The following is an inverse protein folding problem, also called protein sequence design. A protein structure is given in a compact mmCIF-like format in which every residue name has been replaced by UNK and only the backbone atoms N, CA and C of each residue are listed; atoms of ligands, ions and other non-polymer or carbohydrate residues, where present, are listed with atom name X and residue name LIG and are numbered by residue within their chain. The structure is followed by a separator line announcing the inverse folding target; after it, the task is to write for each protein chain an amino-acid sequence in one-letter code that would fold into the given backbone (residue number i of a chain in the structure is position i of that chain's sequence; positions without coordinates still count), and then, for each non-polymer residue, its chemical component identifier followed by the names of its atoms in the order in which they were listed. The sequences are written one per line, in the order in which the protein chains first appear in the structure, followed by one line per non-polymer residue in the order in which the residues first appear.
data_IF_942222618841
#
_entry.id   IF_942222618841
#
_cell.length_a   1.000
_cell.length_b   1.000
_cell.length_c   1.000
_cell.angle_alpha   90.00
_cell.angle_beta   90.00
_cell.angle_gamma   90.00
#
_symmetry.space_group_name_H-M   'P 1'
#
loop_
_entity.id
_entity.type
_entity.pdbx_description
1 polymer ?
#
# COMPACT_ATOMS: atom_id res chain seq x y z
N UNK A 1 -23.10 -4.83 31.81
CA UNK A 1 -21.87 -5.78 30.71
C UNK A 1 -20.99 -4.31 31.57
N UNK A 2 -19.46 -4.64 31.49
CA UNK A 2 -18.45 -4.02 32.46
C UNK A 2 -18.23 -2.97 30.97
N UNK A 3 -17.21 -2.14 31.54
CA UNK A 3 -16.76 -0.87 30.25
C UNK A 3 -15.80 -1.86 29.16
N UNK A 4 -15.53 -2.59 29.49
CA UNK A 4 -14.57 -3.58 28.82
C UNK A 4 -15.31 -4.35 27.75
N UNK A 5 -15.98 -5.04 28.15
CA UNK A 5 -17.24 -5.89 27.36
C UNK A 5 -17.51 -5.20 25.78
N UNK A 6 -18.12 -3.67 26.83
CA UNK A 6 -18.70 -2.57 25.50
C UNK A 6 -17.32 -2.79 24.41
N UNK A 7 -16.83 -2.45 24.57
CA UNK A 7 -15.35 -2.19 23.37
C UNK A 7 -15.19 -3.62 22.80
N UNK A 8 -15.11 -4.55 23.58
CA UNK A 8 -14.56 -5.98 22.37
C UNK A 8 -15.96 -6.35 21.44
N UNK A 9 -17.27 -5.92 22.20
CA UNK A 9 -18.73 -6.07 21.49
C UNK A 9 -18.22 -5.04 20.28
N UNK A 10 -18.44 -4.14 20.33
CA UNK A 10 -18.45 -2.60 19.72
C UNK A 10 -16.74 -3.00 18.78
N UNK A 11 -16.06 -3.28 19.23
CA UNK A 11 -14.83 -3.53 18.15
C UNK A 11 -15.03 -4.87 17.37
N UNK A 12 -15.98 -5.89 17.56
CA UNK A 12 -15.89 -7.14 16.86
C UNK A 12 -17.39 -6.62 15.84
N UNK A 13 -18.03 -6.51 16.38
CA UNK A 13 -19.22 -5.71 15.32
C UNK A 13 -19.12 -4.32 14.49
N UNK A 14 -17.96 -3.90 14.23
CA UNK A 14 -17.88 -3.02 13.58
C UNK A 14 -16.46 -3.69 12.39
N UNK A 15 -15.87 -4.87 13.31
CA UNK A 15 -15.32 -5.42 12.21
C UNK A 15 -16.05 -6.38 11.09
N UNK A 16 -16.80 -6.98 11.56
CA UNK A 16 -17.92 -7.42 11.03
C UNK A 16 -18.63 -6.73 10.27
N UNK A 17 -19.02 -5.78 10.53
CA UNK A 17 -19.81 -4.21 9.57
C UNK A 17 -19.28 -4.11 8.01
N UNK A 18 -17.59 -3.94 8.18
CA UNK A 18 -16.60 -3.67 7.67
C UNK A 18 -16.75 -5.14 6.62
N UNK A 19 -16.64 -6.18 7.05
CA UNK A 19 -16.71 -7.60 6.53
C UNK A 19 -17.73 -7.74 5.10
N UNK A 20 -19.27 -7.54 5.67
CA UNK A 20 -20.02 -7.40 4.73
C UNK A 20 -19.97 -6.41 3.53
N UNK A 21 -19.00 -5.85 3.46
CA UNK A 21 -18.89 -5.07 1.91
C UNK A 21 -19.89 -3.67 2.01
N UNK A 22 -20.80 -3.44 3.40
CA UNK A 22 -21.71 -2.02 3.63
C UNK A 22 -21.05 -1.31 3.83
N UNK A 23 -20.18 -0.87 3.96
CA UNK A 23 -18.82 0.09 4.24
C UNK A 23 -17.45 -0.15 3.47
N UNK A 24 -17.40 1.12 2.98
CA UNK A 24 -16.18 1.23 1.84
C UNK A 24 -15.19 1.41 2.41
N UNK A 25 -13.70 1.22 1.73
CA UNK A 25 -12.34 0.81 2.01
C UNK A 25 -12.13 1.50 2.92
N UNK A 26 -12.24 3.43 2.32
CA UNK A 26 -11.80 3.82 3.43
C UNK A 26 -12.25 4.50 4.66
N UNK A 27 -13.93 4.49 4.63
CA UNK A 27 -14.66 4.34 5.93
C UNK A 27 -14.25 3.48 6.65
N UNK A 28 -13.85 1.92 6.23
CA UNK A 28 -13.57 0.86 7.04
C UNK A 28 -11.94 1.76 7.82
N UNK A 29 -10.94 1.72 6.78
CA UNK A 29 -10.05 2.70 8.03
C UNK A 29 -10.18 3.27 8.83
N UNK A 30 -11.03 4.54 8.45
CA UNK A 30 -11.47 5.42 9.28
C UNK A 30 -12.14 4.97 10.84
N UNK A 31 -12.90 4.47 10.16
CA UNK A 31 -13.66 3.69 11.74
C UNK A 31 -12.61 3.26 12.45
N UNK A 32 -11.90 2.38 11.84
CA UNK A 32 -10.73 1.61 12.82
C UNK A 32 -9.95 2.70 13.63
N UNK A 33 -9.49 3.57 12.62
CA UNK A 33 -8.52 4.68 13.26
C UNK A 33 -9.66 5.69 14.00
N UNK A 34 -10.72 5.78 14.06
CA UNK A 34 -11.70 6.50 14.79
C UNK A 34 -12.08 5.78 16.52
N UNK A 35 -11.91 4.40 16.32
CA UNK A 35 -12.38 3.05 17.29
C UNK A 35 -11.27 3.43 18.32
N UNK A 36 -9.69 3.72 17.42
CA UNK A 36 -8.53 3.82 18.23
C UNK A 36 -8.26 4.86 19.29
N UNK A 37 -8.86 5.60 18.40
CA UNK A 37 -9.05 6.88 18.90
C UNK A 37 -9.62 7.42 20.30
N UNK A 38 -10.77 6.95 20.38
CA UNK A 38 -11.76 7.24 20.99
C UNK A 38 -11.71 5.80 22.33
N UNK A 39 -11.25 4.62 21.92
CA UNK A 39 -11.29 3.66 22.55
C UNK A 39 -9.91 3.00 22.37
N UNK A 40 -8.93 2.50 23.10
CA UNK A 40 -8.12 1.63 23.41
C UNK A 40 -8.49 0.18 22.67
N UNK A 41 -7.56 0.10 21.63
CA UNK A 41 -8.16 -1.45 20.56
C UNK A 41 -7.83 -2.49 21.74
N UNK A 42 -8.92 -3.22 22.07
CA UNK A 42 -8.55 -4.49 22.98
C UNK A 42 -8.20 -5.47 23.09
N UNK A 43 -8.08 -5.58 21.13
CA UNK A 43 -7.24 -6.45 20.35
C UNK A 43 -5.64 -6.19 19.53
N UNK A 44 -5.19 -5.24 20.06
CA UNK A 44 -4.12 -4.68 19.16
C UNK A 44 -3.20 -5.98 18.62
N UNK A 45 -2.40 -6.42 19.38
CA UNK A 45 -1.29 -7.60 18.73
C UNK A 45 -2.41 -8.65 17.55
N UNK A 46 -3.42 -9.21 17.83
CA UNK A 46 -4.45 -10.07 16.87
C UNK A 46 -5.02 -9.10 15.84
N UNK A 47 -4.82 -7.59 15.88
CA UNK A 47 -5.49 -6.71 14.60
C UNK A 47 -4.39 -6.77 13.47
N UNK A 48 -3.09 -6.53 14.31
CA UNK A 48 -1.83 -6.48 13.79
C UNK A 48 -1.30 -7.38 13.19
N UNK A 49 -1.36 -8.85 13.56
CA UNK A 49 -0.80 -10.19 12.87
C UNK A 49 -2.32 -10.85 12.27
N UNK A 50 -3.81 -9.96 12.49
CA UNK A 50 -4.63 -10.84 11.28
C UNK A 50 -4.85 -9.76 10.35
N UNK A 51 -4.33 -8.54 9.99
CA UNK A 51 -4.33 -7.64 8.81
C UNK A 51 -3.41 -7.84 8.10
N UNK A 52 -2.15 -8.74 8.46
CA UNK A 52 -1.04 -8.68 7.78
C UNK A 52 -1.51 -10.22 6.58
N UNK A 53 -2.38 -11.13 7.01
CA UNK A 53 -2.74 -12.42 6.99
C UNK A 53 -4.33 -11.80 5.79
N UNK A 54 -5.07 -11.17 6.35
CA UNK A 54 -6.26 -10.60 5.61
C UNK A 54 -5.62 -9.64 4.37
N UNK A 55 -4.89 -8.82 4.35
CA UNK A 55 -3.98 -8.49 3.42
C UNK A 55 -3.28 -9.05 1.93
N UNK A 56 -2.94 -10.07 2.60
CA UNK A 56 -2.83 -11.52 1.62
C UNK A 56 -3.77 -12.03 0.91
N UNK A 57 -4.25 -12.20 1.49
CA UNK A 57 -5.70 -12.79 1.39
C UNK A 57 -6.39 -12.29 0.49
N UNK A 58 -6.80 -10.76 0.41
CA UNK A 58 -7.38 -10.21 -0.32
C UNK A 58 -6.89 -9.85 -1.27
N UNK A 59 -5.09 -9.60 -1.52
CA UNK A 59 -4.75 -9.08 -2.79
C UNK A 59 -4.25 -10.39 -3.45
N UNK A 60 -4.20 -11.94 -3.12
CA UNK A 60 -4.73 -12.83 -4.01
C UNK A 60 -6.02 -12.72 -4.76
N UNK A 61 -7.02 -12.57 -3.98
CA UNK A 61 -7.97 -12.81 -4.46
C UNK A 61 -8.51 -12.08 -5.38
N UNK A 62 -7.96 -10.66 -5.29
CA UNK A 62 -7.99 -9.44 -6.34
C UNK A 62 -7.59 -9.94 -7.45
N UNK A 63 -6.76 -11.00 -7.77
CA UNK A 63 -6.25 -11.26 -9.15
C UNK A 63 -7.68 -12.04 -9.79
N UNK A 64 -8.41 -12.17 -9.23
CA UNK A 64 -9.95 -13.25 -9.82
C UNK A 64 -10.11 -12.39 -10.88
N UNK A 65 -10.16 -10.68 -10.82
CA UNK A 65 -10.69 -9.48 -11.61
C UNK A 65 -9.84 -8.89 -12.31
N UNK A 66 -8.59 -9.78 -12.52
CA UNK A 66 -7.18 -8.89 -13.61
C UNK A 66 -6.95 -9.85 -14.82
N UNK A 67 -6.78 -8.95 -16.00
CA UNK A 67 -5.95 -10.38 -17.03
C UNK A 67 -4.45 -10.49 -16.80
N UNK A 68 -3.99 -11.65 -16.77
CA UNK A 68 -2.64 -11.80 -16.82
C UNK A 68 -1.48 -11.28 -17.73
N UNK A 69 -2.36 -10.87 -18.73
CA UNK A 69 -2.17 -10.82 -19.81
C UNK A 69 -1.85 -8.80 -19.58
N UNK A 70 -2.51 -7.97 -19.41
CA UNK A 70 -2.22 -6.57 -18.44
C UNK A 70 -1.23 -7.00 -18.20
N UNK A 71 -1.19 -7.51 -17.07
CA UNK A 71 0.20 -7.52 -16.24
C UNK A 71 1.62 -7.47 -16.73
N UNK A 72 1.02 -8.51 -17.64
CA UNK A 72 2.49 -8.74 -18.69
C UNK A 72 2.91 -7.76 -19.78
N UNK A 73 2.18 -7.24 -20.12
CA UNK A 73 2.70 -5.94 -20.94
C UNK A 73 2.51 -4.59 -20.42
N UNK A 74 1.85 -4.50 -18.96
CA UNK A 74 2.18 -3.29 -18.10
C UNK A 74 3.70 -3.31 -17.63
N UNK A 75 4.25 -4.68 -17.44
CA UNK A 75 5.33 -4.81 -16.84
C UNK A 75 6.69 -4.48 -17.74
N UNK A 76 6.05 -4.54 -19.04
CA UNK A 76 6.73 -5.14 -20.62
C UNK A 76 7.10 -3.12 -20.59
N UNK A 77 5.93 -2.78 -20.54
CA UNK A 77 5.67 -1.54 -21.20
C UNK A 77 6.22 -0.47 -20.42
N UNK A 78 6.07 -0.41 -18.98
CA UNK A 78 6.26 0.43 -18.00
C UNK A 78 7.89 0.31 -17.26
N UNK A 79 8.81 -0.51 -17.78
CA UNK A 79 9.93 -1.08 -17.57
C UNK A 79 10.98 -0.35 -17.26
N UNK A 80 11.22 1.08 -17.91
CA UNK A 80 12.14 1.91 -18.04
C UNK A 80 11.52 3.35 -17.11
N UNK A 81 10.14 3.54 -17.45
CA UNK A 81 10.14 4.10 -17.01
C UNK A 81 9.90 4.29 -15.56
N UNK A 82 9.60 2.64 -14.50
CA UNK A 82 9.64 1.87 -13.20
C UNK A 82 10.86 2.14 -12.79
N UNK A 83 12.28 1.45 -13.54
CA UNK A 83 13.60 2.10 -13.24
C UNK A 83 13.45 3.28 -12.78
N UNK A 84 13.67 4.38 -13.85
CA UNK A 84 13.82 5.62 -13.70
C UNK A 84 13.02 6.57 -12.13
N UNK A 85 11.85 6.14 -12.23
CA UNK A 85 10.89 6.55 -10.90
C UNK A 85 11.29 6.11 -10.01
N UNK A 86 11.69 4.60 -9.70
CA UNK A 86 12.11 4.08 -8.58
C UNK A 86 13.71 4.62 -8.16
N UNK A 87 14.45 4.58 -9.28
CA UNK A 87 16.01 5.35 -9.10
C UNK A 87 15.62 6.84 -8.50
N UNK A 88 14.96 7.54 -9.49
CA UNK A 88 14.41 9.10 -8.96
C UNK A 88 13.90 9.08 -7.17
N UNK A 89 13.15 8.35 -7.31
CA UNK A 89 12.38 8.70 -5.74
C UNK A 89 13.47 8.16 -4.79
N UNK A 90 14.13 7.36 -4.93
CA UNK A 90 15.46 6.93 -3.76
C UNK A 90 16.26 7.60 -3.31
N UNK A 91 16.96 8.09 -4.36
CA UNK A 91 17.44 9.29 -5.19
C UNK A 91 17.25 10.67 -4.50
N UNK A 92 15.91 11.09 -4.65
CA UNK A 92 15.75 12.04 -3.93
C UNK A 92 15.26 12.05 -2.34
N UNK A 93 14.56 10.85 -2.05
CA UNK A 93 14.87 10.73 -0.59
C UNK A 93 16.76 10.89 0.01
N UNK A 94 17.05 10.26 -0.65
CA UNK A 94 17.88 10.35 0.44
C UNK A 94 18.02 11.89 0.50
N UNK A 95 18.61 12.65 -0.91
CA UNK A 95 19.02 14.03 -0.66
C UNK A 95 17.97 14.88 0.37
N UNK A 96 16.91 14.33 0.73
CA UNK A 96 15.63 15.16 1.56
C UNK A 96 15.73 14.40 3.13
N UNK A 97 16.81 13.36 2.77
CA UNK A 97 16.60 12.48 4.45
C UNK A 97 18.62 13.49 4.76
N UNK A 98 19.40 13.46 3.87
CA UNK A 98 20.18 14.67 4.36
C UNK A 98 20.41 15.88 5.03
N UNK A 99 18.67 16.68 3.85
CA UNK A 99 18.58 17.52 4.66
C UNK A 99 17.70 18.02 5.64
N UNK A 100 16.78 17.36 5.66
CA UNK A 100 15.95 17.33 7.17
C UNK A 100 16.88 16.37 8.30
N UNK A 101 18.11 16.03 8.29
CA UNK A 101 19.21 15.45 9.24
C UNK A 101 18.27 13.84 9.10
N UNK A 102 17.55 13.45 8.83
CA UNK A 102 16.87 12.10 9.27
C UNK A 102 18.31 10.94 9.59
N UNK A 103 17.93 10.03 10.33
CA UNK A 103 19.00 9.04 10.42
C UNK A 103 19.18 7.88 9.01
N UNK A 104 19.82 7.73 8.81
CA UNK A 104 20.12 6.91 7.11
C UNK A 104 19.00 5.84 6.88
N UNK A 105 19.32 4.85 7.59
CA UNK A 105 18.33 3.48 7.76
C UNK A 105 16.96 4.48 7.76
N UNK A 106 16.75 5.00 8.42
CA UNK A 106 14.81 5.67 8.55
C UNK A 106 15.17 6.22 6.66
N UNK A 107 15.59 7.14 6.54
CA UNK A 107 15.80 7.75 5.31
C UNK A 107 15.71 6.94 4.01
N UNK A 108 16.62 5.83 3.92
CA UNK A 108 16.59 4.79 2.72
C UNK A 108 15.07 3.63 3.50
N UNK A 109 14.77 3.39 4.34
CA UNK A 109 13.72 2.82 4.60
C UNK A 109 12.20 4.01 3.70
N UNK A 110 12.06 4.62 4.28
CA UNK A 110 11.05 5.37 3.78
C UNK A 110 10.96 6.21 2.13
N UNK A 111 12.16 5.89 1.52
CA UNK A 111 12.51 6.38 0.19
C UNK A 111 12.17 4.90 -0.82
N UNK A 112 12.63 3.90 0.00
CA UNK A 112 12.36 2.45 -0.53
C UNK A 112 10.98 2.09 -0.85
N UNK A 113 10.36 2.71 0.86
CA UNK A 113 9.07 2.25 1.24
C UNK A 113 8.33 3.44 0.22
N UNK A 114 8.50 4.29 -0.31
CA UNK A 114 7.62 5.30 -1.51
C UNK A 114 7.92 4.82 -2.54
N UNK A 115 9.29 4.38 -2.97
CA UNK A 115 9.47 4.34 -4.09
C UNK A 115 8.65 2.58 -4.71
N UNK A 116 8.17 1.75 -4.23
CA UNK A 116 7.73 0.24 -4.57
C UNK A 116 6.74 0.28 -3.63
N UNK A 117 6.74 -0.48 -2.99
CA UNK A 117 5.26 -1.03 -2.12
C UNK A 117 5.23 -0.50 -0.63
N UNK A 118 5.64 0.69 -0.37
CA UNK A 118 5.68 0.77 1.18
C UNK A 118 6.44 0.04 2.20
N UNK A 119 5.05 -0.77 3.04
CA UNK A 119 5.43 -1.38 3.71
C UNK A 119 6.41 -3.34 3.91
N UNK A 120 5.65 -3.57 2.55
CA UNK A 120 6.70 -5.28 1.92
C UNK A 120 8.58 -4.43 1.65
N UNK A 121 8.62 -3.47 0.89
CA UNK A 121 9.92 -2.75 0.63
C UNK A 121 10.59 -2.99 1.93
N UNK A 122 10.10 -1.81 2.51
CA UNK A 122 10.55 -1.24 4.18
C UNK A 122 10.97 -2.89 4.97
N UNK A 123 10.30 -4.07 5.16
CA UNK A 123 10.20 -5.40 5.28
C UNK A 123 11.44 -6.07 4.76
N UNK A 124 11.31 -5.99 3.75
CA UNK A 124 12.96 -6.26 2.57
C UNK A 124 14.16 -5.54 2.35
N UNK A 125 14.16 -4.75 2.47
CA UNK A 125 15.26 -3.97 3.26
C UNK A 125 15.95 -3.88 4.18
N UNK A 126 15.18 -3.63 5.24
CA UNK A 126 15.37 -3.76 6.56
C UNK A 126 17.10 -4.39 7.32
N UNK A 127 16.52 -5.45 6.67
CA UNK A 127 17.80 -7.01 7.12
C UNK A 127 18.98 -6.34 5.97
N UNK A 128 19.01 -6.15 4.63
CA UNK A 128 19.82 -6.13 3.82
C UNK A 128 20.47 -4.67 4.75
N UNK A 129 19.95 -3.59 5.43
CA UNK A 129 20.78 -2.64 5.86
C UNK A 129 20.73 -2.42 6.99
N UNK A 130 20.59 -3.91 8.26
CA UNK A 130 20.83 -3.85 9.20
C UNK A 130 19.95 -2.52 10.43
N UNK A 131 18.47 -2.62 9.61
CA UNK A 131 17.64 -1.62 10.35
C UNK A 131 17.88 -1.49 11.87
N UNK A 132 17.19 -0.83 12.85
CA UNK A 132 16.63 -1.33 14.15
C UNK A 132 15.62 -1.09 14.20
N UNK A 133 14.95 -2.24 15.08
CA UNK A 133 13.84 -2.21 15.22
C UNK A 133 12.26 -1.05 15.33
N UNK A 134 12.95 0.10 16.08
CA UNK A 134 12.93 1.07 16.25
C UNK A 134 12.37 2.22 14.81
N UNK A 135 13.66 2.00 13.94
CA UNK A 135 14.01 2.59 12.68
C UNK A 135 12.60 2.08 11.97
N UNK A 136 12.47 1.01 11.95
CA UNK A 136 11.52 -0.05 10.73
C UNK A 136 10.33 0.45 11.52
N UNK A 137 9.56 0.67 12.51
CA UNK A 137 8.82 0.78 13.22
C UNK A 137 8.15 2.15 12.64
N UNK A 138 9.48 3.61 13.19
CA UNK A 138 9.07 4.64 12.50
C UNK A 138 8.42 4.73 11.10
N UNK A 139 9.45 3.99 10.16
CA UNK A 139 9.09 3.94 8.87
C UNK A 139 7.79 3.36 8.11
N UNK A 140 8.01 2.26 9.06
CA UNK A 140 6.25 1.90 9.01
C UNK A 140 4.81 2.84 9.43
N UNK A 141 5.37 3.48 10.31
CA UNK A 141 4.43 4.03 10.87
C UNK A 141 4.12 5.48 10.06
N UNK A 142 4.85 6.15 9.26
CA UNK A 142 5.04 7.13 8.35
C UNK A 142 4.22 6.63 6.93
N UNK A 143 4.78 5.69 6.62
CA UNK A 143 3.78 5.16 5.81
C UNK A 143 2.79 4.52 5.90
N UNK A 144 2.07 4.40 6.65
CA UNK A 144 0.74 4.16 6.55
C UNK A 144 0.09 5.31 7.22
N UNK A 145 0.40 6.20 7.96
CA UNK A 145 -0.14 7.06 7.83
C UNK A 145 0.08 8.33 6.53
N UNK A 146 0.54 8.56 5.79
CA UNK A 146 0.34 8.87 4.66
C UNK A 146 -0.39 8.35 3.52
N UNK A 147 -0.43 6.87 3.68
CA UNK A 147 -1.25 6.11 2.78
C UNK A 147 -3.26 6.27 3.60
N UNK A 148 -2.72 6.39 4.49
CA UNK A 148 -4.22 6.51 5.16
C UNK A 148 -4.95 8.25 4.70
N UNK A 149 -4.10 9.02 4.82
CA UNK A 149 -4.15 10.74 4.29
C UNK A 149 -4.54 10.45 2.84
N UNK A 150 -3.98 9.08 1.70
CA UNK A 150 -4.07 9.39 0.64
C UNK A 150 -5.32 9.10 0.54
N UNK A 151 -6.26 7.85 0.84
CA UNK A 151 -7.38 7.67 0.67
C UNK A 151 -8.29 8.77 0.49
N UNK A 152 -8.34 9.86 1.30
CA UNK A 152 -8.93 10.70 1.27
C UNK A 152 -8.71 11.94 0.73
N UNK A 153 -7.91 12.06 0.48
CA UNK A 153 -6.88 13.54 -0.43
C UNK A 153 -7.03 13.11 -2.16
N UNK A 154 -6.50 12.19 -2.49
CA UNK A 154 -6.64 11.46 -3.78
C UNK A 154 -7.65 11.71 -4.94
N UNK A 155 -9.03 10.96 -4.40
CA UNK A 155 -10.07 10.76 -4.85
C UNK A 155 -10.38 12.53 -5.21
N UNK A 156 -10.75 13.36 -4.02
CA UNK A 156 -10.89 14.54 -4.25
C UNK A 156 -9.89 15.81 -5.25
N UNK A 157 -8.80 14.99 -5.33
CA UNK A 157 -8.08 15.85 -6.23
C UNK A 157 -7.99 15.40 -7.66
N UNK A 158 -8.37 14.53 -8.10
CA UNK A 158 -8.76 13.40 -9.05
C UNK A 158 -10.00 14.30 -9.42
N UNK A 159 -10.64 14.35 -8.66
CA UNK A 159 -12.44 14.92 -8.99
C UNK A 159 -12.22 16.36 -9.86
N UNK A 160 -11.37 16.98 -8.78
CA UNK A 160 -11.05 18.29 -9.16
C UNK A 160 -10.38 18.50 -10.61
N UNK A 161 -9.35 17.85 -10.74
CA UNK A 161 -9.01 17.48 -12.37
C UNK A 161 -9.61 16.83 -13.49
N UNK A 162 -10.58 16.19 -12.91
CA UNK A 162 -11.59 15.17 -13.83
C UNK A 162 -10.86 14.29 -14.40
N UNK A 163 -10.16 13.39 -13.44
CA UNK A 163 -9.21 12.71 -14.20
C UNK A 163 -10.28 11.35 -14.70
N UNK A 164 -10.30 10.77 -15.64
CA UNK A 164 -10.66 9.10 -16.40
C UNK A 164 -9.73 8.06 -14.87
N UNK A 165 -10.62 6.81 -15.28
CA UNK A 165 -10.40 5.71 -14.35
C UNK A 165 -8.93 5.70 -14.75
N UNK A 166 -8.29 5.37 -15.80
CA UNK A 166 -7.44 4.87 -16.14
C UNK A 166 -6.38 6.02 -15.59
N UNK A 167 -6.36 7.35 -15.89
CA UNK A 167 -5.51 8.10 -15.56
C UNK A 167 -5.34 8.49 -13.59
N UNK A 168 -6.69 8.10 -13.07
CA UNK A 168 -6.95 8.33 -11.67
C UNK A 168 -6.14 7.07 -10.89
N UNK A 169 -6.58 5.67 -11.98
CA UNK A 169 -5.48 4.41 -11.32
C UNK A 169 -3.60 4.49 -11.55
N UNK A 170 -3.78 5.32 -12.69
CA UNK A 170 -2.28 5.51 -12.74
C UNK A 170 -1.33 6.56 -11.63
N UNK A 171 -2.15 7.35 -11.71
CA UNK A 171 -2.00 8.27 -10.62
C UNK A 171 -1.52 8.28 -9.02
N UNK A 172 -2.46 7.08 -8.41
CA UNK A 172 -2.52 6.68 -7.10
C UNK A 172 -1.67 5.38 -7.52
N UNK A 173 -1.55 4.66 -8.30
CA UNK A 173 -0.60 3.40 -8.52
C UNK A 173 0.70 4.05 -8.58
N UNK A 174 1.32 4.96 -8.38
CA UNK A 174 2.62 5.57 -9.06
C UNK A 174 2.68 6.17 -7.78
N UNK A 175 2.00 7.19 -6.94
CA UNK A 175 2.15 7.90 -5.88
C UNK A 175 1.51 7.58 -4.45
N UNK A 176 0.83 6.51 -4.21
CA UNK A 176 0.32 5.88 -3.20
C UNK A 176 1.57 4.75 -2.68
N UNK A 177 2.12 4.53 -1.16
CA UNK A 177 2.94 3.93 -0.74
C UNK A 177 2.38 2.30 -1.17
N UNK A 178 1.59 1.64 -0.98
CA UNK A 178 1.06 0.26 -0.41
C UNK A 178 0.15 -0.22 -1.69
N UNK A 179 0.00 -1.63 -1.68
CA UNK A 179 -1.22 -2.18 -2.91
C UNK A 179 -2.98 -2.03 -1.57
N UNK A 180 -2.50 -2.07 -0.27
CA UNK A 180 -3.84 -1.89 0.37
C UNK A 180 -5.05 -1.02 -0.42
N UNK A 181 -3.95 0.51 -0.15
CA UNK A 181 -4.28 1.63 -0.07
C UNK A 181 -4.66 2.17 -1.29
N UNK A 182 -3.85 1.47 -2.63
CA UNK A 182 -3.88 1.63 -4.16
C UNK A 182 -5.42 1.47 -4.64
N UNK A 183 -5.72 0.19 -3.78
CA UNK A 183 -6.55 -0.95 -4.26
C UNK A 183 -8.18 0.58 -3.89
N UNK A 184 -7.94 0.70 -2.35
CA UNK A 184 -8.76 1.07 -1.50
C UNK A 184 -9.35 2.38 -2.09
N UNK A 185 -8.19 3.46 -2.68
CA UNK A 185 -8.22 4.47 -3.01
C UNK A 185 -8.91 4.31 -4.35
N UNK A 186 -8.56 3.66 -5.27
CA UNK A 186 -8.96 3.27 -7.05
C UNK A 186 -10.50 2.86 -6.88
N UNK A 187 -10.97 2.24 -5.63
CA UNK A 187 -12.39 1.55 -5.78
C UNK A 187 -13.22 2.73 -5.44
N UNK A 188 -12.81 3.65 -5.06
CA UNK A 188 -13.95 4.73 -4.99
C UNK A 188 -13.75 5.42 -6.63
N UNK A 189 -13.44 5.15 -7.18
CA UNK A 189 -13.16 5.29 -8.84
C UNK A 189 -13.68 4.75 -9.74
N UNK A 190 -13.85 3.70 -9.13
CA UNK A 190 -14.39 2.52 -10.23
C UNK A 190 -13.85 1.15 -10.35
N UNK A 191 -14.21 0.19 -10.91
CA UNK A 191 -14.10 -1.06 -11.51
C UNK A 191 -12.32 -1.47 -12.15
N UNK A 192 -12.70 -0.05 -13.27
CA UNK A 192 -11.54 -0.18 -14.38
C UNK A 192 -10.22 0.62 -13.12
N UNK A 193 -10.19 1.28 -12.66
CA UNK A 193 -9.00 2.08 -11.80
C UNK A 193 -8.63 0.73 -11.10
N UNK A 194 -9.24 0.39 -9.99
CA UNK A 194 -9.16 -0.75 -9.22
C UNK A 194 -8.44 -1.85 -10.35
N UNK A 195 -8.61 -2.40 -11.03
CA UNK A 195 -7.82 -3.13 -11.98
C UNK A 195 -6.45 -2.85 -12.63
N UNK A 196 -6.25 -1.42 -13.12
CA UNK A 196 -5.48 -0.90 -13.72
C UNK A 196 -4.13 -0.37 -12.58
N UNK A 197 -4.88 0.01 -11.52
CA UNK A 197 -3.86 0.58 -10.27
C UNK A 197 -3.28 -0.78 -9.93
N UNK A 198 -4.32 -1.90 -9.32
CA UNK A 198 -3.59 -3.30 -8.62
C UNK A 198 -2.10 -3.60 -9.40
N UNK A 199 -3.15 -3.78 -10.79
CA UNK A 199 -2.12 -4.08 -12.14
C UNK A 199 -0.55 -3.53 -11.90
N UNK A 200 -0.09 -2.13 -11.74
CA UNK A 200 0.73 -1.44 -12.14
C UNK A 200 1.24 -1.62 -10.43
N UNK A 201 0.55 -1.49 -9.45
CA UNK A 201 1.58 -1.76 -8.17
C UNK A 201 1.78 -3.22 -8.02
N UNK A 202 1.54 -3.85 -8.58
CA UNK A 202 2.06 -5.61 -8.43
C UNK A 202 3.24 -5.95 -9.18
N UNK A 203 3.24 -5.21 -9.94
CA UNK A 203 4.33 -4.64 -11.31
C UNK A 203 5.19 -4.81 -10.49
N UNK A 204 5.47 -3.03 -10.24
CA UNK A 204 6.05 -2.79 -9.24
C UNK A 204 6.63 -3.22 -8.12
N UNK A 205 6.19 -4.03 -7.14
CA UNK A 205 6.33 -4.52 -6.37
C UNK A 205 7.10 -6.11 -6.47
N UNK A 206 7.69 -6.47 -7.78
CA UNK A 206 8.47 -7.23 -8.31
C UNK A 206 9.72 -7.17 -8.28
N UNK A 207 9.97 -5.72 -8.35
CA UNK A 207 11.29 -4.70 -7.99
C UNK A 207 11.85 -4.33 -6.89
N UNK A 208 11.18 -5.10 -5.92
CA UNK A 208 11.51 -5.21 -5.02
C UNK A 208 12.93 -6.26 -4.57
N UNK A 209 13.23 -7.53 -5.38
CA UNK A 209 13.74 -8.26 -5.52
C UNK A 209 15.19 -7.61 -6.19
N UNK A 210 15.08 -7.21 -7.43
CA UNK A 210 16.00 -5.92 -8.27
C UNK A 210 17.46 -5.13 -7.03
N UNK A 211 16.36 -4.34 -6.58
CA UNK A 211 16.98 -3.41 -5.85
C UNK A 211 17.13 -3.89 -4.53
N UNK A 212 16.75 -4.95 -3.88
CA UNK A 212 17.13 -5.47 -2.58
C UNK A 212 18.55 -6.05 -2.48
N UNK A 213 18.44 -6.42 -3.80
CA UNK A 213 19.95 -6.92 -4.30
C UNK A 213 20.92 -6.42 -4.49
N UNK A 214 20.86 -5.33 -5.31
CA UNK A 214 21.76 -4.45 -5.58
C UNK A 214 21.77 -3.21 -4.23
N UNK A 215 21.28 -3.44 -3.07
CA UNK A 215 21.80 -2.51 -1.98
C UNK A 215 22.35 -3.87 -1.49
N UNK A 216 22.08 -4.90 -1.35
CA UNK A 216 22.87 -6.34 -0.57
C UNK A 216 24.42 -6.01 -1.05
N UNK A 217 24.73 -5.71 -2.48
CA UNK A 217 26.05 -5.60 -3.00
C UNK A 217 26.84 -4.16 -2.25
N UNK A 218 25.77 -3.44 -2.21
CA UNK A 218 26.73 -1.91 -1.91
C UNK A 218 26.60 -1.99 -0.53
N UNK A 219 25.44 -2.93 0.81
CA UNK A 219 25.97 -2.62 1.93
C UNK A 219 26.58 -3.89 2.24
N UNK A 220 27.33 -4.92 1.20
CA UNK A 220 28.07 -6.07 1.75
C UNK A 220 27.69 -6.83 2.68
N UNK A 221 26.02 -7.20 2.32
CA UNK A 221 25.10 -7.93 3.57
C UNK A 221 24.38 -9.30 2.54
N UNK A 222 24.86 -10.78 3.04
CA UNK A 222 24.42 -11.35 3.11
C UNK A 222 22.98 -11.97 2.45
N UNK A 223 22.22 -11.05 3.17
CA UNK A 223 20.67 -11.37 3.66
C UNK A 223 19.90 -10.95 2.41
N UNK A 224 19.63 -12.66 1.66
CA UNK A 224 18.53 -12.53 0.57
C UNK A 224 16.95 -12.44 0.77
N UNK A 225 16.62 -11.33 -0.28
CA UNK A 225 15.02 -10.32 0.02
C UNK A 225 14.22 -11.39 -0.34
N UNK A 226 13.20 -11.55 0.78
CA UNK A 226 11.95 -12.63 0.48
C UNK A 226 11.26 -12.30 -0.44
N UNK A 227 10.69 -12.86 -1.34
CA UNK A 227 9.52 -12.67 -2.22
C UNK A 227 8.84 -12.63 -2.07
N UNK A 228 7.85 -11.63 -1.70
CA UNK A 228 6.23 -11.47 -1.03
C UNK A 228 5.48 -13.04 -2.04
N UNK A 229 5.59 -14.06 -1.14
CA UNK A 229 4.32 -15.00 -1.78
C UNK A 229 2.74 -14.53 -2.03
N UNK A 230 2.16 -13.48 -1.43
CA UNK A 230 1.13 -13.11 -2.08
C UNK A 230 1.14 -12.32 -3.26
N UNK A 231 1.99 -11.93 -4.03
CA UNK A 231 2.38 -11.53 -5.20
C UNK A 231 2.62 -13.06 -6.04
N UNK A 232 2.58 -13.74 -5.84
CA UNK A 232 3.01 -15.31 -7.03
C UNK A 232 0.98 -15.81 -6.32
N UNK A 233 0.73 -15.64 -5.57
CA UNK A 233 -0.12 -16.14 -5.78
C UNK A 233 -1.82 -15.24 -6.18
N UNK A 234 -1.30 -14.21 -6.57
CA UNK A 234 -1.91 -13.05 -7.54
C UNK A 234 -1.92 -12.84 -8.72
N UNK A 235 -0.39 -13.49 -8.94
CA UNK A 235 -0.24 -13.69 -10.30
C UNK A 235 -0.86 -14.67 -10.80
N UNK A 236 -1.13 -15.89 -10.10
CA UNK A 236 -1.74 -17.54 -9.91
C UNK A 236 -2.86 -17.04 -10.49
N UNK A 237 -3.52 -16.21 -9.40
CA UNK A 237 -5.29 -16.00 -9.61
C UNK A 237 -5.62 -15.11 -11.06
N UNK A 238 -4.80 -14.12 -11.35
CA UNK A 238 -4.59 -13.21 -12.70
C UNK A 238 -4.47 -14.59 -13.55
N UNK A 239 -3.65 -15.46 -13.78
CA UNK A 239 -3.40 -16.42 -14.72
C UNK A 239 -4.67 -17.32 -15.07
N UNK A 240 -5.49 -17.63 -13.68
CA UNK A 240 -6.63 -18.60 -13.81
C UNK A 240 -7.53 -17.99 -13.97
N UNK A 241 -7.61 -16.44 -13.84
CA UNK A 241 -9.00 -15.63 -14.62
C UNK A 241 -8.92 -15.97 -16.00
N UNK A 242 -6.99 -15.50 -16.66
CA UNK A 242 -7.61 -14.91 -18.02
C UNK A 242 -7.34 -16.18 -18.84
N UNK A 243 -7.00 -17.37 -18.15
CA UNK A 243 -7.22 -18.81 -19.31
C UNK A 243 -7.91 -19.91 -18.94
N UNK A 244 -8.82 -19.45 -17.64
CA UNK A 244 -9.74 -20.43 -17.20
C UNK A 244 -11.38 -19.53 -17.54
N UNK A 245 -11.46 -19.04 -18.64
CA UNK A 245 -12.87 -17.81 -18.61
C UNK A 245 -14.58 -18.60 -18.27
N UNK A 246 -13.98 -19.97 -18.35
CA UNK A 246 -15.27 -21.01 -18.27
C UNK A 246 -16.02 -20.50 -16.88
N UNK A 247 -15.12 -20.41 -15.90
CA UNK A 247 -15.23 -19.99 -14.51
C UNK A 247 -15.31 -19.14 -14.00
N UNK A 248 -15.36 -18.44 -14.58
CA UNK A 248 -15.34 -16.51 -14.86
C UNK A 248 -16.60 -16.34 -13.09
N UNK A 249 -17.73 -16.39 -13.43
CA UNK A 249 -18.71 -16.22 -12.38
C UNK A 249 -17.99 -16.53 -11.10
N UNK A 250 -17.02 -17.79 -10.51
CA UNK A 250 -16.65 -18.65 -9.58
C UNK A 250 -15.95 -17.44 -9.07
N UNK A 251 -14.65 -17.21 -10.38
CA UNK A 251 -14.03 -16.21 -10.09
C UNK A 251 -14.26 -14.62 -9.49
N UNK A 252 -15.65 -14.34 -9.85
CA UNK A 252 -15.74 -12.99 -9.87
C UNK A 252 -16.04 -13.30 -7.91
N UNK A 253 -16.93 -14.45 -7.51
CA UNK A 253 -17.49 -14.25 -6.68
C UNK A 253 -16.24 -14.31 -5.14
N UNK A 254 -15.06 -15.16 -5.84
CA UNK A 254 -13.81 -14.98 -5.11
C UNK A 254 -12.80 -13.43 -5.03
N UNK A 255 -13.23 -12.62 -6.54
CA UNK A 255 -12.94 -11.35 -6.23
C UNK A 255 -13.62 -10.55 -5.36
N UNK A 256 -14.96 -11.20 -5.30
CA UNK A 256 -15.74 -10.27 -4.69
C UNK A 256 -15.91 -10.12 -2.82
N UNK A 257 -15.34 -11.74 -2.34
CA UNK A 257 -15.13 -11.67 -1.11
C UNK A 257 -13.71 -11.59 -0.85
N UNK A 258 -13.04 -11.16 -1.66
CA UNK A 258 -11.58 -10.50 -1.29
C UNK A 258 -11.61 -9.11 -1.25
N UNK A 259 -12.78 -8.76 -1.91
CA UNK A 259 -12.77 -6.75 -1.68
C UNK A 259 -13.56 -7.08 0.06
N UNK A 260 -14.41 -7.82 0.52
CA UNK A 260 -14.83 -7.62 1.68
C UNK A 260 -13.57 -7.47 2.68
N UNK A 261 -13.21 -9.03 2.58
CA UNK A 261 -11.80 -9.43 3.15
C UNK A 261 -10.70 -7.79 3.51
N UNK A 262 -10.55 -7.14 2.15
CA UNK A 262 -10.25 -6.09 2.38
C UNK A 262 -10.35 -4.95 2.99
N UNK A 263 -11.80 -4.97 3.12
CA UNK A 263 -12.63 -3.65 3.87
C UNK A 263 -12.44 -3.88 5.26
N UNK A 264 -12.36 -5.13 6.16
CA UNK A 264 -12.19 -6.08 6.71
C UNK A 264 -10.51 -5.72 7.48
N UNK A 265 -9.95 -6.10 6.62
CA UNK A 265 -8.34 -5.93 7.04
C UNK A 265 -8.06 -4.28 6.69
N UNK A 266 -8.85 -3.45 6.30
CA UNK A 266 -8.61 -2.17 6.22
C UNK A 266 -8.67 -1.19 7.77
N UNK A 267 -10.18 -1.51 8.24
CA UNK A 267 -10.74 -1.48 10.01
C UNK A 267 -9.33 -2.20 10.79
N UNK A 268 -8.90 -3.18 10.79
CA UNK A 268 -7.41 -3.87 11.40
C UNK A 268 -6.17 -2.85 11.21
N UNK A 269 -6.48 -2.31 10.51
CA UNK A 269 -4.68 -1.47 9.72
C UNK A 269 -5.32 0.07 10.67
N UNK A 270 -6.16 0.05 10.74
CA UNK A 270 -6.70 1.70 11.19
C UNK A 270 -6.71 1.61 12.45
N UNK A 271 -7.56 0.36 13.22
CA UNK A 271 -7.36 0.18 14.84
C UNK A 271 -6.33 0.02 15.24
N UNK A 272 -4.75 -0.54 14.63
CA UNK A 272 -3.63 -0.72 14.67
C UNK A 272 -3.04 0.55 15.27
N UNK A 273 -3.17 1.63 14.78
CA UNK A 273 -2.38 2.91 14.58
C UNK A 273 -2.68 3.43 16.14
N UNK A 274 -1.71 3.57 16.90
CA UNK A 274 -1.46 3.77 17.94
C UNK A 274 -0.65 5.28 17.97
N UNK A 275 -1.52 6.12 19.03
CA UNK A 275 -1.12 7.50 19.31
C UNK A 275 0.35 7.39 19.59
N UNK A 276 0.71 6.59 20.35
CA UNK A 276 2.30 6.14 20.62
C UNK A 276 3.21 6.04 19.67
N UNK A 277 2.75 5.21 18.57
CA UNK A 277 3.69 4.93 17.88
C UNK A 277 3.87 6.84 16.70
N UNK A 278 2.67 7.50 16.36
CA UNK A 278 2.71 8.62 16.01
C UNK A 278 3.90 9.49 17.01
N UNK A 279 3.18 9.91 17.99
CA UNK A 279 4.65 10.69 19.19
C UNK A 279 6.10 10.02 19.02
N UNK A 280 6.52 8.39 18.31
CA UNK A 280 7.73 8.21 17.89
C UNK A 280 8.20 8.56 16.83
N UNK A 281 7.60 9.12 16.22
CA UNK A 281 7.79 9.01 14.32
C UNK A 281 8.95 10.48 14.38
N UNK A 282 8.88 11.48 15.22
CA UNK A 282 9.56 12.62 15.05
C UNK A 282 9.08 13.03 13.55
N UNK A 283 9.44 14.76 13.90
CA UNK A 283 8.91 15.29 12.84
C UNK A 283 10.00 15.67 11.75
N UNK A 284 11.30 15.26 11.66
CA UNK A 284 11.99 15.15 10.67
C UNK A 284 11.62 14.31 10.01
N UNK A 285 11.61 12.62 10.03
CA UNK A 285 11.00 11.71 9.26
C UNK A 285 9.89 11.30 8.63
N UNK A 286 8.90 12.19 9.27
CA UNK A 286 7.59 12.73 8.22
C UNK A 286 7.29 13.92 8.00
N UNK A 287 8.68 15.07 8.11
CA UNK A 287 8.40 16.24 7.16
C UNK A 287 9.21 15.75 5.37
N UNK A 288 10.27 14.89 5.58
CA UNK A 288 11.06 14.49 4.63
C UNK A 288 10.28 13.45 3.54
N UNK A 289 9.27 12.49 4.47
CA UNK A 289 8.55 11.56 3.84
C UNK A 289 7.76 12.29 3.12
N UNK A 290 6.58 13.24 3.88
CA UNK A 290 5.54 13.97 3.37
C UNK A 290 5.86 14.55 2.24
N UNK A 291 7.21 15.78 1.83
CA UNK A 291 7.65 16.40 0.92
C UNK A 291 8.09 15.36 -0.14
N UNK A 292 8.87 14.21 0.30
CA UNK A 292 9.02 13.35 -1.00
C UNK A 292 7.48 12.77 -1.65
N UNK A 293 6.47 12.48 -0.86
CA UNK A 293 5.18 11.83 -1.61
C UNK A 293 4.19 13.30 -1.84
N UNK A 294 4.60 14.20 -1.72
CA UNK A 294 3.95 15.64 -2.73
C UNK A 294 4.92 15.52 -3.69
N UNK A 295 6.17 15.81 -4.18
CA UNK A 295 7.24 15.69 -4.64
C UNK A 295 6.44 14.84 -5.68
N UNK A 296 6.62 13.19 -5.39
CA UNK A 296 6.37 12.37 -6.66
C UNK A 296 4.71 12.69 -6.93
N UNK A 297 4.08 12.85 -6.04
CA UNK A 297 2.59 12.59 -6.34
C UNK A 297 2.40 13.88 -7.19
N UNK A 298 2.86 15.18 -7.12
CA UNK A 298 3.07 16.62 -7.65
C UNK A 298 3.36 15.70 -9.23
N UNK A 299 4.47 15.52 -9.48
CA UNK A 299 4.87 15.95 -10.88
C UNK A 299 4.51 14.35 -11.94
N UNK A 300 3.68 12.87 -10.76
CA UNK A 300 2.89 12.40 -11.35
C UNK A 300 1.51 12.95 -12.12
N UNK A 301 0.89 13.68 -11.19
CA UNK A 301 -0.12 14.50 -11.50
C UNK A 301 -0.07 14.62 -13.00
N UNK A 302 1.14 16.06 -13.26
CA UNK A 302 1.53 17.51 -14.29
C UNK A 302 1.95 16.05 -15.12
N UNK A 303 2.26 14.74 -15.65
CA UNK A 303 2.56 14.33 -16.56
C UNK A 303 1.18 13.92 -17.12
N UNK A 304 0.02 13.15 -16.14
CA UNK A 304 -0.60 13.15 -16.61
C UNK A 304 -1.45 14.04 -16.87
N UNK A 305 -1.97 15.21 -16.81
CA UNK A 305 -2.78 16.39 -16.87
C UNK A 305 -1.91 17.38 -18.25
N UNK A 306 -0.72 17.14 -18.46
CA UNK A 306 0.00 17.48 -19.69
C UNK A 306 -0.11 16.52 -20.66
N UNK A 307 0.04 15.12 -20.75
CA UNK A 307 -0.51 13.94 -21.67
C UNK A 307 0.64 13.51 -21.90
N UNK A 308 1.40 13.61 -21.10
CA UNK A 308 3.04 13.13 -21.54
C UNK A 308 2.72 11.23 -20.72
N UNK A 309 1.95 11.00 -19.89
CA UNK A 309 1.58 10.00 -19.29
C UNK A 309 0.10 9.37 -19.35
N UNK A 310 -0.62 8.35 -20.83
CA UNK A 310 -2.00 8.56 -20.67
C UNK A 310 -1.78 6.88 -20.09
#
# INVERSE_FOLDING_TARGET
MTSQSIKQFSFIGLFVLCLTGFIGPAFSLLLGLAFTLIFTNPYLSLSNQASKWLLKLAVIGLGFNVDFNDVLEVGRSSFVLTIVSITAIIGLGEILGQLFKVNKNTSVLLSFGTAICGGSAIAAMAPVIKAKQHEIAVSLAIVFLLNGLALLIFPAIGHYFQLSQEQFAIWAALAIHDTSSVVATASTYGPIAVGIATTIKLTRAMWIIPYTALAGVFWKSEEKASIPLFIVGFLFAALINTYLPEYSSFWQLGYAGAKHVLYACLFLVGSSVSLAMLKQTGWRPLAMATLLWCIVSSVILLLITDGVIN
#
